data_IF_418045708050
#
_entry.id   IF_418045708050
#
_cell.length_a   1.000
_cell.length_b   1.000
_cell.length_c   1.000
_cell.angle_alpha   90.00
_cell.angle_beta   90.00
_cell.angle_gamma   90.00
#
_symmetry.space_group_name_H-M   'P 1'
#
loop_
_entity.id
_entity.type
_entity.pdbx_description
1 polymer ?
#
# COMPACT_ATOMS: atom_id res chain seq x y z
N UNK A 1 27.49 17.33 -20.60
CA UNK A 1 26.24 16.64 -20.93
C UNK A 1 26.69 15.23 -20.71
N UNK A 2 25.77 14.68 -20.34
CA UNK A 2 26.08 13.33 -19.90
C UNK A 2 24.61 12.57 -20.99
N UNK A 3 24.92 12.18 -21.80
CA UNK A 3 24.13 10.92 -22.69
C UNK A 3 23.65 9.73 -21.58
N UNK A 4 22.85 10.12 -21.13
CA UNK A 4 21.99 8.86 -20.64
C UNK A 4 21.69 8.07 -21.67
N UNK A 5 22.09 7.16 -21.93
CA UNK A 5 21.31 5.97 -23.36
C UNK A 5 20.11 5.25 -22.68
N UNK A 6 19.12 6.03 -22.66
CA UNK A 6 17.72 5.22 -22.41
C UNK A 6 17.58 4.05 -23.15
N UNK A 7 18.57 3.27 -23.07
CA UNK A 7 17.73 1.08 -23.48
C UNK A 7 16.90 0.88 -22.30
N UNK A 8 15.40 0.61 -22.08
CA UNK A 8 15.05 -0.01 -21.90
C UNK A 8 13.87 -0.61 -22.01
N UNK A 9 13.65 -1.86 -22.83
CA UNK A 9 12.80 -2.47 -22.98
C UNK A 9 11.38 -2.44 -22.23
N UNK A 10 10.05 -1.94 -23.12
CA UNK A 10 8.84 -1.62 -22.00
C UNK A 10 8.74 -3.12 -21.62
N UNK A 11 9.06 -3.10 -21.09
CA UNK A 11 8.81 -4.38 -19.96
C UNK A 11 7.82 -4.30 -18.41
N UNK A 12 6.67 -5.32 -18.74
CA UNK A 12 5.62 -5.87 -17.86
C UNK A 12 6.45 -6.71 -16.92
N UNK A 13 6.69 -6.22 -15.74
CA UNK A 13 6.68 -7.79 -14.50
C UNK A 13 5.96 -8.20 -13.69
N UNK A 14 5.34 -9.24 -13.43
CA UNK A 14 4.78 -9.59 -12.30
C UNK A 14 5.67 -9.27 -10.98
N UNK A 15 5.39 -8.20 -10.19
CA UNK A 15 5.75 -8.38 -8.93
C UNK A 15 5.10 -9.36 -7.91
N UNK A 16 4.20 -9.50 -7.83
CA UNK A 16 3.36 -10.52 -6.61
C UNK A 16 2.11 -10.70 -7.51
N UNK A 17 1.32 -12.09 -7.18
CA UNK A 17 0.32 -12.42 -7.04
C UNK A 17 -0.20 -13.27 -6.30
N UNK A 18 -1.60 -12.47 -5.61
CA UNK A 18 -1.73 -13.18 -4.11
C UNK A 18 -3.56 -13.42 -5.08
N UNK A 19 -4.12 -14.27 -4.11
CA UNK A 19 -5.85 -15.12 -4.15
C UNK A 19 -6.54 -14.14 -3.22
N UNK A 20 -7.34 -13.22 -3.77
CA UNK A 20 -8.03 -12.66 -2.35
C UNK A 20 -9.28 -13.09 -2.60
N UNK A 21 -10.29 -12.41 -1.81
CA UNK A 21 -11.75 -12.70 -1.61
C UNK A 21 -12.70 -12.17 -2.73
N UNK A 22 -12.43 -11.70 -4.03
CA UNK A 22 -12.90 -11.38 -5.31
C UNK A 22 -11.81 -11.97 -6.59
N UNK A 23 -11.45 -12.80 -6.08
CA UNK A 23 -10.19 -13.37 -7.29
C UNK A 23 -8.44 -12.80 -6.95
N UNK A 24 -7.85 -13.16 -8.22
CA UNK A 24 -6.68 -12.60 -8.35
C UNK A 24 -6.32 -11.44 -8.18
N UNK A 25 -5.44 -11.29 -7.46
CA UNK A 25 -4.71 -9.63 -7.80
C UNK A 25 -3.49 -9.59 -7.85
N UNK A 26 -3.27 -8.95 -8.99
CA UNK A 26 -1.76 -9.12 -9.82
C UNK A 26 -1.08 -7.33 -9.82
N UNK A 27 0.11 -7.46 -9.37
CA UNK A 27 0.54 -6.24 -9.23
C UNK A 27 2.04 -6.10 -10.51
N UNK A 28 2.10 -5.14 -11.17
CA UNK A 28 3.05 -5.28 -12.39
C UNK A 28 4.00 -4.11 -11.52
N UNK A 29 5.43 -3.96 -11.85
CA UNK A 29 6.62 -3.36 -12.42
C UNK A 29 6.25 -2.77 -13.55
N UNK A 30 6.49 -1.60 -13.94
CA UNK A 30 6.06 -0.65 -15.22
C UNK A 30 7.23 -0.05 -15.42
N UNK A 31 7.69 0.52 -16.53
CA UNK A 31 8.43 1.51 -16.94
C UNK A 31 7.45 3.08 -16.46
N UNK A 32 8.23 4.44 -16.21
CA UNK A 32 7.31 5.14 -16.19
C UNK A 32 6.56 6.08 -17.38
N UNK A 33 7.42 5.64 -18.37
CA UNK A 33 6.70 5.67 -19.38
C UNK A 33 5.24 4.95 -19.81
N UNK A 34 4.95 3.73 -19.59
CA UNK A 34 3.98 2.92 -19.78
C UNK A 34 3.14 3.16 -18.62
N UNK A 35 3.22 3.51 -17.51
CA UNK A 35 2.93 4.09 -15.85
C UNK A 35 1.85 5.25 -16.61
N UNK A 36 2.62 6.30 -16.83
CA UNK A 36 2.06 7.82 -17.68
C UNK A 36 0.31 7.29 -18.56
N UNK A 37 0.86 6.34 -19.48
CA UNK A 37 -0.70 5.97 -20.22
C UNK A 37 -1.05 5.15 -19.37
N UNK A 38 -1.15 4.31 -18.65
CA UNK A 38 -1.61 3.23 -17.46
C UNK A 38 -2.80 4.31 -16.38
N UNK A 39 -1.98 5.06 -15.88
CA UNK A 39 -2.60 5.90 -14.36
C UNK A 39 -3.67 6.35 -14.91
N UNK A 40 -4.46 7.00 -16.12
CA UNK A 40 -5.51 7.68 -15.99
C UNK A 40 -6.61 6.38 -16.58
N UNK A 41 -6.35 5.37 -16.72
CA UNK A 41 -7.15 3.66 -17.13
C UNK A 41 -7.84 3.28 -16.04
N UNK A 42 -8.35 3.58 -15.42
CA UNK A 42 -9.16 3.16 -13.84
C UNK A 42 -9.55 1.67 -14.33
N UNK A 43 -10.18 1.10 -15.22
CA UNK A 43 -10.39 -0.27 -15.60
C UNK A 43 -9.74 -0.52 -16.78
N UNK A 44 -9.69 -1.83 -17.16
CA UNK A 44 -9.19 -2.93 -18.03
C UNK A 44 -9.94 -4.06 -18.71
N UNK A 45 -9.98 -4.48 -19.78
CA UNK A 45 -10.75 -5.83 -20.32
C UNK A 45 -9.29 -6.45 -19.91
N UNK A 46 -9.35 -7.75 -19.72
CA UNK A 46 -8.86 -8.75 -19.14
C UNK A 46 -9.67 -10.23 -20.01
N UNK A 47 -9.82 -10.28 -21.30
CA UNK A 47 -10.41 -11.49 -21.50
C UNK A 47 -11.93 -11.05 -21.15
N UNK A 48 -12.71 -12.26 -20.48
CA UNK A 48 -14.00 -11.46 -20.31
C UNK A 48 -14.67 -10.61 -18.91
N UNK A 49 -13.43 -10.38 -18.75
CA UNK A 49 -13.85 -9.46 -16.95
C UNK A 49 -13.29 -7.81 -17.18
N UNK A 50 -13.81 -7.17 -16.74
CA UNK A 50 -13.56 -5.74 -16.64
C UNK A 50 -12.64 -5.56 -15.34
N UNK A 51 -11.42 -5.66 -15.22
CA UNK A 51 -10.93 -5.62 -13.84
C UNK A 51 -10.08 -4.35 -13.79
N UNK A 52 -10.80 -3.58 -12.29
CA UNK A 52 -10.24 -2.30 -12.11
C UNK A 52 -8.30 -2.30 -12.30
N UNK A 53 -7.92 -1.38 -12.29
CA UNK A 53 -6.36 -0.46 -12.04
C UNK A 53 -6.51 0.09 -10.95
N UNK A 54 -5.39 -0.13 -10.15
CA UNK A 54 -4.83 0.95 -9.27
C UNK A 54 -3.04 0.90 -9.21
N UNK A 55 -2.89 2.25 -8.81
CA UNK A 55 -1.41 2.38 -8.50
C UNK A 55 -0.91 1.45 -6.47
N UNK A 56 -0.34 0.44 -6.70
CA UNK A 56 0.01 0.06 -5.45
C UNK A 56 0.43 0.60 -4.69
N UNK A 57 0.00 0.92 -3.89
CA UNK A 57 0.67 2.20 -2.48
C UNK A 57 0.33 0.78 -1.74
N UNK A 58 1.37 0.36 -1.02
CA UNK A 58 1.72 -0.09 0.54
C UNK A 58 2.34 0.76 1.34
N UNK A 59 1.95 1.78 1.64
CA UNK A 59 2.84 2.66 2.81
C UNK A 59 2.68 1.54 4.42
N UNK A 60 4.40 1.21 4.51
CA UNK A 60 4.60 1.19 5.56
C UNK A 60 4.26 1.66 7.07
N UNK A 61 3.31 1.01 7.36
CA UNK A 61 2.81 1.78 9.12
C UNK A 61 3.00 0.78 10.01
N UNK A 62 3.96 1.81 10.64
CA UNK A 62 4.38 1.30 12.20
C UNK A 62 3.07 0.38 12.95
N UNK A 63 2.92 -0.67 13.54
CA UNK A 63 1.88 -0.92 13.95
C UNK A 63 2.20 -0.71 15.82
N UNK A 64 3.10 -0.64 16.13
CA UNK A 64 3.70 -0.22 17.35
C UNK A 64 3.08 1.41 17.36
N UNK A 65 3.10 2.26 17.20
CA UNK A 65 3.16 3.52 16.52
C UNK A 65 2.02 4.37 15.54
N UNK A 66 1.23 3.77 14.79
CA UNK A 66 0.76 4.21 13.54
C UNK A 66 1.66 5.47 12.60
N UNK A 67 2.79 5.47 13.04
CA UNK A 67 3.24 6.27 11.99
C UNK A 67 3.71 5.64 10.81
N UNK A 68 4.10 6.44 9.72
CA UNK A 68 4.93 5.92 7.99
C UNK A 68 6.05 5.46 8.09
N UNK A 69 6.07 4.89 7.82
CA UNK A 69 8.22 4.88 7.07
C UNK A 69 8.88 3.63 7.97
N UNK A 70 8.54 3.05 8.69
CA UNK A 70 9.23 2.33 9.77
C UNK A 70 8.41 0.72 10.34
N UNK A 71 8.81 -0.16 9.84
CA UNK A 71 7.89 -0.83 10.88
C UNK A 71 7.97 -1.38 12.17
N UNK A 72 7.53 -2.16 12.99
CA UNK A 72 7.40 -1.88 14.35
C UNK A 72 8.70 -2.47 15.40
N UNK A 73 9.17 -3.48 14.38
CA UNK A 73 10.75 -3.74 15.11
C UNK A 73 11.92 -2.37 14.68
N UNK A 74 11.74 -1.33 14.47
CA UNK A 74 12.33 -0.48 14.09
C UNK A 74 11.51 1.18 15.01
N UNK A 75 10.70 0.65 15.66
CA UNK A 75 10.24 1.98 16.42
C UNK A 75 11.04 2.45 17.45
N UNK A 76 10.92 3.54 17.73
CA UNK A 76 12.00 4.80 18.28
C UNK A 76 11.22 5.25 19.80
N UNK A 77 9.81 4.73 19.43
CA UNK A 77 8.56 4.85 20.26
C UNK A 77 8.63 4.04 21.84
N UNK A 78 8.60 4.66 23.10
CA UNK A 78 8.51 4.14 24.34
C UNK A 78 7.30 3.41 24.22
N UNK A 79 5.86 4.00 23.62
CA UNK A 79 4.75 3.72 24.31
C UNK A 79 3.37 3.00 22.70
N UNK A 80 3.17 2.13 22.68
CA UNK A 80 2.45 1.66 22.05
C UNK A 80 1.16 3.07 21.60
N UNK A 81 0.77 2.96 20.52
CA UNK A 81 -0.55 3.90 20.08
C UNK A 81 -1.99 3.01 19.97
N UNK A 82 -2.75 3.77 20.60
CA UNK A 82 -4.13 3.00 20.46
C UNK A 82 -4.35 2.72 19.19
N UNK A 83 -4.59 1.68 18.86
CA UNK A 83 -5.17 1.23 17.34
C UNK A 83 -7.11 1.80 17.15
N UNK A 84 -7.73 1.93 18.27
CA UNK A 84 -8.93 2.71 17.89
C UNK A 84 -8.93 3.83 17.80
N UNK A 85 -8.13 4.90 18.76
CA UNK A 85 -8.13 6.46 18.52
C UNK A 85 -6.74 7.23 17.78
N UNK A 86 -5.18 6.29 17.93
CA UNK A 86 -4.24 7.01 17.50
C UNK A 86 -3.23 7.97 18.53
N UNK A 87 -4.27 8.08 19.42
CA UNK A 87 -3.98 8.23 20.86
C UNK A 87 -2.28 7.54 21.52
N UNK A 88 -1.79 8.35 22.59
CA UNK A 88 -0.65 7.58 23.71
C UNK A 88 -1.37 7.37 24.79
N UNK A 89 -2.80 7.63 25.01
CA UNK A 89 -3.83 7.36 26.23
C UNK A 89 -2.94 5.98 26.33
N UNK A 90 -3.15 6.09 28.05
CA UNK A 90 -3.11 4.35 28.67
C UNK A 90 -4.39 3.30 28.52
N UNK A 91 -3.74 2.21 28.01
CA UNK A 91 -4.93 1.40 27.44
C UNK A 91 -5.97 1.29 28.46
N UNK A 92 -5.08 1.38 29.34
CA UNK A 92 -6.89 1.57 31.26
C UNK A 92 -7.83 2.55 30.93
N UNK A 93 -7.52 3.87 30.00
CA UNK A 93 -8.85 4.58 30.04
C UNK A 93 -9.43 4.32 28.67
N UNK A 94 -9.12 3.55 27.89
CA UNK A 94 -10.24 3.14 26.65
C UNK A 94 -11.14 2.03 27.27
N UNK A 95 -11.13 1.09 28.41
CA UNK A 95 -12.02 -0.12 28.38
C UNK A 95 -13.42 0.43 28.66
N UNK A 96 -13.15 1.62 29.28
CA UNK A 96 -14.28 2.35 30.32
C UNK A 96 -15.13 3.03 28.86
N UNK A 97 -14.08 4.12 27.62
CA UNK A 97 -14.92 4.68 26.75
C UNK A 97 -16.14 3.34 25.90
N UNK A 98 -15.98 1.83 26.57
CA UNK A 98 -16.86 1.33 25.41
C UNK A 98 -18.38 0.98 26.21
N UNK A 99 -18.69 1.46 27.04
CA UNK A 99 -19.54 1.49 27.97
C UNK A 99 -20.54 2.81 27.99
N UNK A 100 -20.37 4.10 27.47
CA UNK A 100 -21.31 4.91 28.07
C UNK A 100 -22.11 5.26 25.89
N UNK A 101 -22.94 4.80 25.80
CA UNK A 101 -24.15 5.38 24.99
C UNK A 101 -24.16 4.67 23.79
#
# INVERSE_FOLDING_TARGET
MRQCEMHQEDDIKIVHSYKGPRGNNWTFEISPKIYKDFAPIKKINLGWERVPVREYFRPLQCYKCGKFGHQAKHCSEAKEACTRCGGQDPLEQLQNAAKVH
#
